data_IF_342244072029
#
_entry.id   IF_342244072029
#
_cell.length_a   1.000
_cell.length_b   1.000
_cell.length_c   1.000
_cell.angle_alpha   90.00
_cell.angle_beta   90.00
_cell.angle_gamma   90.00
#
_symmetry.space_group_name_H-M   'P 1'
#
loop_
_entity.id
_entity.type
_entity.pdbx_description
1 polymer ?
#
# COMPACT_ATOMS: atom_id res chain seq x y z
N UNK A 1 -24.86 45.96 31.52
CA UNK A 1 -25.48 44.66 31.13
C UNK A 1 -24.14 43.63 30.26
N UNK A 2 -23.21 43.30 30.85
CA UNK A 2 -22.37 42.94 30.08
C UNK A 2 -22.11 41.46 29.93
N UNK A 3 -21.92 41.14 28.79
CA UNK A 3 -22.04 38.94 28.56
C UNK A 3 -21.00 38.59 29.05
N UNK A 4 -20.55 37.99 29.61
CA UNK A 4 -19.60 37.00 29.61
C UNK A 4 -20.11 35.62 28.98
N UNK A 5 -19.28 35.44 27.88
CA UNK A 5 -19.42 34.18 26.97
C UNK A 5 -17.94 33.54 27.63
N UNK A 6 -18.56 32.51 28.50
CA UNK A 6 -17.71 31.47 28.66
C UNK A 6 -15.87 31.27 27.63
N UNK A 7 -15.38 31.37 28.42
CA UNK A 7 -14.11 30.32 27.61
C UNK A 7 -13.90 29.25 27.88
N UNK A 8 -14.31 27.98 27.23
CA UNK A 8 -14.40 26.95 26.86
C UNK A 8 -13.24 26.74 26.53
N UNK A 9 -12.70 25.94 28.36
CA UNK A 9 -11.09 25.80 28.08
C UNK A 9 -11.14 24.25 27.96
N UNK A 10 -10.80 23.12 26.63
CA UNK A 10 -10.76 22.25 26.07
C UNK A 10 -9.51 21.47 26.47
N UNK A 11 -10.00 20.96 28.19
CA UNK A 11 -8.79 19.83 28.78
C UNK A 11 -8.25 19.18 27.73
N UNK A 12 -7.14 19.72 28.11
CA UNK A 12 -5.72 18.95 27.16
C UNK A 12 -5.63 17.29 27.80
N UNK A 13 -5.60 16.16 26.90
CA UNK A 13 -5.35 14.70 27.20
C UNK A 13 -3.91 14.43 26.95
N UNK A 14 -2.46 14.76 27.73
CA UNK A 14 -1.32 14.29 27.54
C UNK A 14 -1.51 12.74 26.85
N UNK A 15 -1.34 13.15 25.31
CA UNK A 15 -0.90 11.76 24.43
C UNK A 15 -1.45 12.31 22.97
N UNK A 16 -2.38 13.35 22.64
CA UNK A 16 -3.17 13.36 21.73
C UNK A 16 -2.48 14.50 20.55
N UNK A 17 -1.35 14.36 19.78
CA UNK A 17 -1.19 15.20 19.59
C UNK A 17 -2.52 16.00 17.99
N UNK A 18 -2.74 17.06 18.05
CA UNK A 18 -3.88 17.18 17.25
C UNK A 18 -3.02 17.25 15.76
N UNK A 19 -3.60 16.93 14.55
CA UNK A 19 -3.51 17.41 13.53
C UNK A 19 -2.90 19.00 13.23
N UNK A 20 -3.77 19.49 13.15
CA UNK A 20 -3.59 20.92 13.53
C UNK A 20 -1.71 21.51 13.94
N UNK A 21 -1.65 20.50 15.21
CA UNK A 21 -0.19 21.10 16.05
C UNK A 21 0.70 20.45 14.97
N UNK A 22 0.87 19.44 14.33
CA UNK A 22 1.75 19.04 13.54
C UNK A 22 2.02 20.16 12.06
N UNK A 23 0.97 20.78 11.47
CA UNK A 23 1.31 21.07 10.40
C UNK A 23 1.05 23.08 10.20
N UNK A 24 1.03 23.46 11.73
CA UNK A 24 1.41 24.94 11.76
C UNK A 24 2.76 25.34 11.73
N UNK A 25 4.00 24.29 12.27
CA UNK A 25 4.48 24.82 11.50
C UNK A 25 5.33 25.02 10.33
N UNK A 26 4.81 24.43 9.80
CA UNK A 26 4.50 24.62 7.96
C UNK A 26 3.98 25.76 7.08
N UNK A 27 2.91 26.08 7.84
CA UNK A 27 2.20 27.49 7.79
C UNK A 27 2.91 28.83 8.55
N UNK A 28 3.56 28.70 9.62
CA UNK A 28 4.06 29.55 9.59
C UNK A 28 5.51 29.74 9.09
N UNK A 29 5.95 28.71 8.25
CA UNK A 29 7.02 28.98 7.18
C UNK A 29 6.89 29.74 5.99
N UNK A 30 5.67 30.10 5.58
CA UNK A 30 4.82 30.13 4.51
C UNK A 30 4.89 29.47 3.74
N UNK A 31 4.97 27.76 4.00
CA UNK A 31 4.90 26.50 2.85
C UNK A 31 3.57 26.09 2.27
N UNK A 32 2.23 26.59 3.15
CA UNK A 32 1.24 26.50 3.07
C UNK A 32 0.32 27.85 3.37
N UNK A 33 -0.93 27.99 2.92
CA UNK A 33 -1.79 29.30 3.15
C UNK A 33 -2.73 28.78 4.70
N UNK A 34 -3.21 27.36 5.20
CA UNK A 34 -3.82 27.23 6.28
C UNK A 34 -3.27 25.63 6.44
N UNK A 35 -3.85 25.60 7.75
CA UNK A 35 -3.16 24.17 8.39
C UNK A 35 -4.47 22.85 7.67
N UNK A 36 -5.61 23.58 6.68
CA UNK A 36 -6.35 22.22 6.24
C UNK A 36 -5.89 22.59 4.94
N UNK A 37 -5.50 23.37 4.46
CA UNK A 37 -4.73 23.56 2.75
C UNK A 37 -3.33 22.34 3.12
N UNK A 38 -2.59 22.50 3.83
CA UNK A 38 -1.34 21.96 4.47
C UNK A 38 -2.11 20.43 4.59
N UNK A 39 -2.46 20.51 5.12
CA UNK A 39 -3.35 18.50 5.27
C UNK A 39 -3.96 17.98 3.88
N UNK A 40 -4.52 18.97 3.32
CA UNK A 40 -5.00 18.26 1.90
C UNK A 40 -3.86 18.15 0.89
N UNK A 41 -3.57 19.05 0.90
CA UNK A 41 -2.09 19.09 -0.42
C UNK A 41 -1.02 18.07 0.22
N UNK A 42 -1.05 18.06 1.38
CA UNK A 42 -0.08 16.89 1.67
C UNK A 42 -0.97 14.96 1.66
N UNK A 43 -2.12 14.95 1.84
CA UNK A 43 -2.50 14.21 1.68
C UNK A 43 -2.99 13.53 0.05
N UNK A 44 -3.40 14.35 -0.55
CA UNK A 44 -3.21 14.32 -2.12
C UNK A 44 -2.08 13.89 -2.77
N UNK A 45 -1.00 14.81 -2.25
CA UNK A 45 0.41 14.61 -2.60
C UNK A 45 0.84 12.79 -2.36
N UNK A 46 0.66 12.22 -1.03
CA UNK A 46 0.44 10.82 -0.47
C UNK A 46 -0.35 9.98 -1.07
N UNK A 47 -1.58 9.80 -1.45
CA UNK A 47 -2.51 9.32 -2.09
C UNK A 47 -1.77 9.28 -3.58
N UNK A 48 -1.40 10.23 -4.23
CA UNK A 48 -0.59 10.15 -5.93
C UNK A 48 0.64 9.40 -5.71
N UNK A 49 1.57 9.30 -4.64
CA UNK A 49 2.80 8.56 -4.50
C UNK A 49 2.14 7.30 -3.82
N UNK A 50 1.13 6.67 -3.38
CA UNK A 50 1.00 5.35 -3.26
C UNK A 50 0.30 4.87 -4.53
N UNK A 51 -0.67 5.57 -5.27
CA UNK A 51 -0.93 4.87 -6.79
C UNK A 51 0.20 5.14 -7.56
N UNK A 52 1.27 5.65 -7.79
CA UNK A 52 2.39 5.27 -8.28
C UNK A 52 3.37 4.17 -7.67
N UNK A 53 3.51 3.91 -6.51
CA UNK A 53 4.06 2.93 -5.75
C UNK A 53 2.99 1.33 -6.33
N UNK A 54 2.17 1.53 -6.46
CA UNK A 54 1.19 0.36 -6.79
C UNK A 54 1.49 -0.02 -7.68
N UNK A 55 1.09 1.01 -8.72
CA UNK A 55 1.44 0.98 -10.74
C UNK A 55 3.06 0.11 -10.52
N UNK A 56 4.03 1.07 -10.27
CA UNK A 56 5.08 0.22 -9.98
C UNK A 56 5.42 -1.09 -9.82
N UNK A 57 4.97 -1.67 -8.42
CA UNK A 57 4.98 -3.08 -8.09
C UNK A 57 3.64 -4.14 -9.09
N UNK A 58 2.84 -3.29 -9.64
CA UNK A 58 2.07 -4.13 -10.93
C UNK A 58 3.09 -4.04 -11.99
N UNK A 59 3.57 -3.37 -12.75
CA UNK A 59 4.74 -3.54 -13.57
C UNK A 59 5.76 -3.98 -13.37
N UNK A 60 6.42 -3.64 -12.44
CA UNK A 60 7.46 -4.58 -11.78
C UNK A 60 7.25 -5.94 -12.27
N UNK A 61 6.34 -6.64 -11.20
CA UNK A 61 6.06 -8.03 -11.60
C UNK A 61 5.60 -8.78 -12.63
N UNK A 62 4.81 -7.60 -13.37
CA UNK A 62 4.49 -8.50 -15.25
C UNK A 62 5.96 -8.48 -16.25
N UNK A 63 6.97 -7.82 -15.45
CA UNK A 63 8.46 -7.31 -16.49
C UNK A 63 9.25 -8.89 -15.69
N UNK A 64 8.96 -9.26 -14.56
CA UNK A 64 9.83 -9.83 -13.47
C UNK A 64 9.07 -11.57 -14.86
N UNK A 65 8.07 -11.41 -14.53
CA UNK A 65 7.63 -12.71 -15.19
C UNK A 65 7.06 -13.02 -16.66
N UNK A 66 7.18 -11.33 -17.54
CA UNK A 66 6.69 -11.80 -18.62
C UNK A 66 5.38 -11.76 -19.20
N UNK A 67 4.06 -11.89 -17.80
CA UNK A 67 3.07 -12.36 -17.91
C UNK A 67 2.25 -11.10 -17.24
N UNK A 68 0.68 -11.24 -17.93
CA UNK A 68 -0.39 -10.34 -16.98
C UNK A 68 -0.21 -11.10 -15.74
N UNK A 69 -0.72 -10.03 -14.80
CA UNK A 69 -1.46 -11.35 -13.26
C UNK A 69 -2.65 -12.93 -13.66
N UNK A 70 -3.41 -12.39 -14.78
CA UNK A 70 -4.52 -13.14 -14.98
C UNK A 70 -3.41 -14.62 -15.54
N UNK A 71 -2.41 -14.22 -16.36
CA UNK A 71 -1.54 -15.47 -17.32
C UNK A 71 -0.81 -16.15 -15.83
N UNK A 72 -0.26 -15.31 -14.90
CA UNK A 72 0.78 -15.71 -14.04
C UNK A 72 -0.14 -16.61 -13.40
N UNK A 73 -1.21 -16.21 -12.17
CA UNK A 73 -2.04 -17.03 -11.93
C UNK A 73 -2.70 -18.45 -11.86
N UNK A 74 -2.43 -18.39 -13.56
CA UNK A 74 -2.79 -19.93 -14.83
C UNK A 74 -1.82 -20.79 -14.73
N UNK A 75 -0.81 -20.28 -15.02
CA UNK A 75 0.75 -20.55 -15.15
C UNK A 75 1.06 -21.24 -13.62
N UNK A 76 0.70 -20.03 -12.06
CA UNK A 76 0.84 -21.19 -11.00
C UNK A 76 -0.10 -22.32 -10.56
N UNK A 77 -1.21 -21.90 -11.26
CA UNK A 77 -2.31 -23.37 -10.76
C UNK A 77 -2.00 -24.72 -11.46
N UNK A 78 -1.00 -24.33 -12.99
CA UNK A 78 -0.66 -25.36 -13.58
C UNK A 78 0.61 -25.85 -13.17
N UNK A 79 1.29 -25.49 -12.64
CA UNK A 79 2.54 -25.65 -11.55
C UNK A 79 2.60 -26.20 -10.40
N UNK A 80 1.54 -26.00 -9.60
CA UNK A 80 0.52 -26.48 -7.98
C UNK A 80 0.66 -28.07 -8.82
N UNK A 81 -0.33 -28.20 -9.83
CA UNK A 81 -0.91 -29.16 -10.25
C UNK A 81 0.14 -30.15 -10.84
N UNK A 82 1.17 -29.65 -11.20
CA UNK A 82 2.38 -30.73 -11.55
C UNK A 82 2.88 -31.01 -11.02
N UNK A 83 3.15 -30.19 -9.57
CA UNK A 83 3.87 -30.30 -8.16
C UNK A 83 3.02 -31.94 -7.61
N UNK A 84 1.75 -31.66 -7.46
CA UNK A 84 0.83 -32.54 -7.04
C UNK A 84 0.76 -34.05 -7.86
N UNK A 85 1.51 -34.07 -9.48
CA UNK A 85 1.58 -35.30 -9.81
C UNK A 85 2.65 -36.10 -9.65
N UNK A 86 2.77 -37.59 -9.66
CA UNK A 86 3.69 -38.33 -9.48
C UNK A 86 4.82 -38.39 -10.53
N UNK A 87 4.58 -37.69 -11.76
CA UNK A 87 5.78 -37.69 -12.88
C UNK A 87 6.90 -36.99 -12.30
N UNK A 88 7.77 -36.03 -11.35
CA UNK A 88 8.79 -35.58 -10.70
C UNK A 88 9.38 -36.22 -10.26
N UNK A 89 10.79 -36.60 -10.01
CA UNK A 89 11.73 -36.80 -8.63
C UNK A 89 11.52 -36.11 -7.87
N UNK A 90 11.97 -36.87 -6.46
CA UNK A 90 11.88 -36.12 -5.16
C UNK A 90 12.09 -34.76 -5.35
N UNK A 91 13.98 -34.96 -5.63
CA UNK A 91 14.82 -33.39 -6.04
C UNK A 91 13.90 -32.32 -6.88
N UNK A 92 13.29 -32.97 -7.98
CA UNK A 92 12.09 -31.90 -8.87
C UNK A 92 11.39 -31.19 -8.18
N UNK A 93 10.81 -32.70 -7.42
CA UNK A 93 9.04 -31.59 -6.59
C UNK A 93 9.69 -30.53 -5.71
N UNK A 94 10.94 -31.47 -5.03
CA UNK A 94 11.16 -30.18 -3.72
C UNK A 94 11.92 -28.70 -4.04
N UNK A 95 12.34 -28.90 -5.73
CA UNK A 95 12.77 -27.43 -6.09
C UNK A 95 11.51 -26.42 -6.57
N UNK A 96 10.24 -27.22 -7.35
CA UNK A 96 9.39 -26.89 -7.79
C UNK A 96 8.53 -26.42 -6.68
N UNK A 97 8.77 -27.06 -5.45
CA UNK A 97 7.25 -26.72 -4.43
C UNK A 97 8.54 -24.71 -3.72
N UNK A 98 9.65 -25.36 -3.67
CA UNK A 98 10.22 -23.99 -3.49
C UNK A 98 10.22 -22.89 -4.30
N UNK A 99 10.14 -22.67 -5.68
CA UNK A 99 9.85 -21.37 -6.30
C UNK A 99 8.64 -21.10 -6.24
N UNK A 100 7.54 -22.44 -6.59
CA UNK A 100 6.06 -22.09 -6.19
C UNK A 100 5.94 -21.37 -4.99
N UNK A 101 6.75 -21.64 -3.68
CA UNK A 101 6.22 -20.46 -2.78
C UNK A 101 6.82 -19.38 -2.52
N UNK A 102 7.49 -19.00 -3.44
CA UNK A 102 8.18 -17.62 -3.80
C UNK A 102 7.39 -17.26 -4.64
N UNK A 103 6.62 -17.68 -5.64
CA UNK A 103 5.96 -17.28 -6.77
C UNK A 103 4.47 -16.66 -6.34
N UNK A 104 4.17 -17.53 -5.12
CA UNK A 104 3.01 -16.91 -4.05
C UNK A 104 3.00 -16.03 -3.27
N UNK A 105 4.32 -15.78 -2.65
CA UNK A 105 4.47 -14.42 -2.16
C UNK A 105 4.71 -13.27 -3.43
N UNK A 106 4.93 -13.46 -4.09
CA UNK A 106 5.36 -12.68 -5.43
C UNK A 106 3.50 -12.54 -5.83
N UNK A 107 2.81 -13.25 -6.22
CA UNK A 107 0.97 -13.84 -6.36
C UNK A 107 0.59 -12.74 -5.12
N UNK A 108 0.59 -12.66 -3.77
CA UNK A 108 0.03 -11.96 -3.01
C UNK A 108 0.59 -10.59 -3.45
N UNK A 109 1.81 -10.01 -3.15
CA UNK A 109 1.69 -8.56 -2.99
C UNK A 109 1.32 -8.40 -4.68
N UNK A 110 1.19 -8.86 -5.75
CA UNK A 110 0.48 -8.50 -6.83
C UNK A 110 -0.58 -8.12 -6.63
N UNK A 111 -1.61 -8.99 -5.91
CA UNK A 111 -3.04 -8.91 -5.57
C UNK A 111 -3.45 -8.00 -5.32
N UNK A 112 -2.36 -7.73 -3.88
CA UNK A 112 -2.97 -6.14 -3.00
C UNK A 112 -2.29 -4.86 -3.88
N UNK A 113 -1.59 -4.91 -4.42
CA UNK A 113 -1.05 -3.56 -5.28
C UNK A 113 -2.50 -3.47 -6.12
N UNK A 114 -2.79 -4.32 -7.02
CA UNK A 114 -4.08 -4.52 -7.53
C UNK A 114 -5.68 -4.14 -7.42
N UNK A 115 -5.36 -4.41 -5.78
CA UNK A 115 -6.64 -4.43 -4.83
C UNK A 115 -6.57 -2.72 -4.56
N UNK A 116 -5.36 -2.47 -3.87
CA UNK A 116 -5.92 -0.86 -3.76
C UNK A 116 -5.60 0.36 -5.08
N UNK A 117 -5.78 -0.26 -6.50
CA UNK A 117 -5.64 0.06 -7.34
C UNK A 117 -7.28 0.06 -8.30
N UNK A 118 -8.13 -0.62 -7.18
CA UNK A 118 -8.93 -1.70 -7.90
C UNK A 118 -9.22 -1.85 -9.47
N UNK A 119 -7.57 -2.51 -10.23
CA UNK A 119 -7.85 -3.43 -11.12
C UNK A 119 -7.87 -4.43 -11.17
#
# INVERSE_FOLDING_TARGET
>A
MSRALGKVHTTRRIGETCVTELVEPLVMRGLFDTPESAVMELAEDYALRQVQNYRGIVTGLENKYGMTYHQFNHYLQHRTTLLESDTLSPEQARSLGQAIMLEEEDTLEWKIAREMLQI
#
